data_IF_308627453197
#
_entry.id   IF_308627453197
#
_cell.length_a   1.000
_cell.length_b   1.000
_cell.length_c   1.000
_cell.angle_alpha   90.00
_cell.angle_beta   90.00
_cell.angle_gamma   90.00
#
_symmetry.space_group_name_H-M   'P 1'
#
loop_
_entity.id
_entity.type
_entity.pdbx_description
1 polymer ?
#
# COMPACT_ATOMS: atom_id res chain seq x y z
N UNK A 1 -5.48 -2.65 -7.55
CA UNK A 1 -6.51 -3.06 -7.89
C UNK A 1 -6.44 -2.99 -9.79
N UNK A 2 -7.05 -3.94 -10.32
CA UNK A 2 -7.17 -4.41 -11.02
C UNK A 2 -7.50 -3.52 -12.09
N UNK A 3 -6.88 -3.17 -13.71
CA UNK A 3 -7.16 -1.85 -14.16
C UNK A 3 -6.65 -0.50 -14.06
N UNK A 4 -6.38 -0.54 -12.81
CA UNK A 4 -5.64 0.65 -11.78
C UNK A 4 -3.84 0.52 -12.32
N UNK A 5 -3.61 -0.64 -11.63
CA UNK A 5 -2.44 -0.84 -11.35
C UNK A 5 -1.62 -2.20 -11.96
N UNK A 6 -0.37 -2.62 -12.32
CA UNK A 6 -0.17 -3.63 -13.01
C UNK A 6 0.41 -5.15 -12.45
N UNK A 7 0.06 -6.17 -12.35
CA UNK A 7 1.40 -6.91 -11.46
C UNK A 7 2.64 -6.43 -11.69
N UNK A 8 3.63 -6.87 -10.59
CA UNK A 8 4.69 -6.46 -10.43
C UNK A 8 5.36 -5.03 -10.62
N UNK A 9 4.32 -4.05 -10.83
CA UNK A 9 4.49 -2.80 -10.54
C UNK A 9 5.19 -2.34 -9.23
N UNK A 10 6.34 -1.58 -9.22
CA UNK A 10 6.47 -0.86 -8.00
C UNK A 10 5.81 0.06 -7.47
N UNK A 11 5.36 0.41 -6.20
CA UNK A 11 4.72 1.28 -5.90
C UNK A 11 5.38 1.80 -4.63
N UNK A 12 5.62 3.16 -4.61
CA UNK A 12 6.15 4.42 -3.75
C UNK A 12 5.11 5.07 -3.09
N UNK A 13 4.89 4.69 -1.81
CA UNK A 13 3.56 5.51 -1.25
C UNK A 13 3.64 6.93 -0.81
N UNK A 14 3.50 7.89 -1.13
CA UNK A 14 3.62 9.10 -0.79
C UNK A 14 2.17 10.05 0.28
N UNK A 15 1.30 8.63 0.81
CA UNK A 15 0.28 9.13 1.54
C UNK A 15 -0.19 7.36 1.70
N UNK A 16 -0.25 7.25 3.16
CA UNK A 16 -0.96 5.99 3.85
C UNK A 16 -2.18 6.46 4.19
N UNK A 17 -3.21 5.56 4.48
CA UNK A 17 -4.42 5.51 4.97
C UNK A 17 -4.84 4.74 5.50
N UNK A 18 -5.20 3.72 6.87
CA UNK A 18 -5.51 3.43 8.02
C UNK A 18 -7.43 2.84 7.77
N UNK A 19 -7.67 2.31 6.88
CA UNK A 19 -8.64 2.54 6.14
C UNK A 19 -10.10 1.89 7.09
N UNK A 20 -9.97 1.04 7.58
CA UNK A 20 -10.67 0.03 8.45
C UNK A 20 -10.95 0.61 10.34
N UNK A 21 -10.30 1.50 10.42
CA UNK A 21 -10.66 2.11 11.95
C UNK A 21 -11.96 2.23 12.20
N UNK A 22 -12.96 1.37 13.16
CA UNK A 22 -14.17 1.72 13.43
C UNK A 22 -14.36 2.10 14.76
N UNK A 23 -14.72 3.15 15.15
CA UNK A 23 -15.53 4.00 16.15
C UNK A 23 -16.57 3.55 16.53
N UNK A 24 -17.22 3.56 17.79
CA UNK A 24 -18.21 3.25 17.81
C UNK A 24 -19.27 4.24 18.54
N UNK A 25 -18.41 4.99 19.57
CA UNK A 25 -18.45 6.37 20.28
C UNK A 25 -18.34 7.95 19.39
N UNK A 26 -16.76 7.81 19.03
CA UNK A 26 -16.71 8.87 17.53
C UNK A 26 -16.63 8.67 16.27
N UNK A 27 -16.59 9.77 15.59
CA UNK A 27 -16.46 9.31 14.08
C UNK A 27 -15.29 8.91 13.54
N UNK A 28 -15.14 7.86 12.74
CA UNK A 28 -14.52 6.79 12.66
C UNK A 28 -13.49 7.35 11.03
N UNK A 29 -14.48 8.35 10.76
CA UNK A 29 -13.32 9.25 9.58
C UNK A 29 -12.34 10.24 9.74
N UNK A 30 -13.07 11.10 10.83
CA UNK A 30 -11.54 11.83 11.92
C UNK A 30 -10.65 11.19 12.58
N UNK A 31 -10.71 9.33 12.87
CA UNK A 31 -9.95 8.92 13.13
C UNK A 31 -9.00 8.12 12.00
N UNK A 32 -9.60 8.10 11.14
CA UNK A 32 -9.05 7.51 9.88
C UNK A 32 -8.39 8.71 9.36
N UNK A 33 -8.58 9.66 9.29
CA UNK A 33 -7.86 10.99 9.12
C UNK A 33 -6.86 11.69 9.83
N UNK A 34 -6.57 11.28 10.82
CA UNK A 34 -5.72 11.38 11.96
C UNK A 34 -4.77 10.27 11.91
N UNK A 35 -4.84 9.50 11.98
CA UNK A 35 -3.90 8.20 11.83
C UNK A 35 -3.47 7.74 9.96
N UNK A 36 -4.24 8.68 9.39
CA UNK A 36 -2.93 8.67 8.22
C UNK A 36 -2.12 9.52 7.78
N UNK A 37 -1.35 9.34 7.10
CA UNK A 37 0.58 9.40 7.62
C UNK A 37 0.78 10.36 5.81
N UNK A 38 1.35 11.29 5.57
CA UNK A 38 1.71 11.34 4.06
C UNK A 38 3.39 11.22 4.23
N UNK A 39 4.10 10.84 3.33
CA UNK A 39 5.57 10.40 3.39
C UNK A 39 6.12 11.18 2.31
N UNK A 40 7.01 12.07 2.66
CA UNK A 40 7.81 13.04 1.25
C UNK A 40 8.85 11.35 0.36
N UNK A 41 8.34 11.96 -0.88
CA UNK A 41 9.20 11.28 -2.18
C UNK A 41 9.48 12.27 -2.62
N UNK A 42 10.84 11.94 -2.85
CA UNK A 42 11.87 12.61 -3.87
C UNK A 42 11.12 13.20 -4.95
N UNK A 43 11.39 14.45 -5.51
CA UNK A 43 10.76 15.03 -7.05
C UNK A 43 10.62 14.40 -7.85
N UNK A 44 11.59 13.50 -8.08
CA UNK A 44 12.23 12.60 -9.65
C UNK A 44 12.18 11.47 -8.33
N UNK A 45 12.06 10.38 -9.15
CA UNK A 45 12.20 8.63 -8.18
C UNK A 45 13.35 8.30 -9.24
N UNK A 46 14.15 7.76 -8.37
CA UNK A 46 15.18 7.10 -8.98
C UNK A 46 15.35 5.93 -9.85
N UNK A 47 13.99 5.30 -9.65
CA UNK A 47 13.75 4.25 -10.51
C UNK A 47 11.92 4.72 -11.19
N UNK A 48 12.12 3.81 -12.47
CA UNK A 48 10.40 3.33 -12.30
C UNK A 48 9.89 3.22 -11.26
N UNK A 49 8.47 3.73 -10.42
CA UNK A 49 7.46 3.52 -9.77
C UNK A 49 6.15 3.96 -9.62
N UNK A 50 5.30 4.10 -9.27
CA UNK A 50 3.83 4.41 -9.18
C UNK A 50 3.58 4.75 -7.86
N UNK A 51 3.35 6.39 -8.18
CA UNK A 51 3.55 7.08 -6.66
C UNK A 51 2.07 6.70 -6.52
N UNK A 52 1.46 6.42 -4.76
CA UNK A 52 0.38 6.54 -5.06
C UNK A 52 -0.23 6.51 -3.27
N UNK A 53 -1.42 7.24 -3.02
CA UNK A 53 -2.44 6.56 -1.77
C UNK A 53 -2.34 5.11 -1.94
N UNK A 54 -1.64 5.14 -0.42
CA UNK A 54 -1.99 3.33 0.01
C UNK A 54 -3.20 3.02 1.07
N UNK A 55 -3.78 2.06 1.05
CA UNK A 55 -4.80 1.65 1.68
C UNK A 55 -4.30 0.49 2.28
N UNK A 56 -4.72 0.46 4.24
CA UNK A 56 -4.07 -0.56 4.81
C UNK A 56 -5.07 -0.73 5.41
N UNK A 57 -5.11 -2.19 5.83
CA UNK A 57 -6.31 -2.47 6.81
C UNK A 57 -5.93 -4.03 7.49
N UNK A 58 -6.50 -4.32 8.75
CA UNK A 58 -6.04 -5.41 9.41
C UNK A 58 -6.67 -6.72 9.02
N UNK A 59 -7.38 -7.49 7.57
CA UNK A 59 -7.37 -8.31 6.67
C UNK A 59 -7.19 -7.96 5.18
N UNK A 60 -7.99 -9.14 5.11
CA UNK A 60 -7.58 -9.19 3.04
C UNK A 60 -8.40 -8.64 2.63
N UNK A 61 -7.84 -7.91 1.37
CA UNK A 61 -8.56 -7.32 0.81
C UNK A 61 -9.62 -8.48 -0.92
N UNK A 62 -11.15 -8.38 -0.19
CA UNK A 62 -11.78 -9.19 -0.59
C UNK A 62 -12.88 -8.33 -1.39
N UNK A 63 -13.18 -8.87 -3.00
CA UNK A 63 -14.17 -8.41 -4.02
C UNK A 63 -15.41 -7.02 -3.22
N UNK A 64 -15.82 -7.95 -2.54
CA UNK A 64 -16.75 -7.34 -1.46
C UNK A 64 -16.24 -5.72 -0.69
N UNK A 65 -15.18 -6.27 0.04
CA UNK A 65 -14.52 -5.06 0.72
C UNK A 65 -13.72 -4.06 -0.29
N UNK A 66 -13.51 -4.46 -1.42
CA UNK A 66 -12.97 -3.68 -2.77
C UNK A 66 -14.38 -2.42 -2.76
N UNK A 67 -15.21 -3.13 -3.33
CA UNK A 67 -16.41 -2.49 -3.43
C UNK A 67 -17.02 -1.29 -2.17
N UNK A 68 -16.52 -1.62 -1.10
CA UNK A 68 -16.76 -0.98 -0.11
C UNK A 68 -15.70 0.24 0.06
N UNK A 69 -14.47 -0.11 -0.28
CA UNK A 69 -13.37 0.93 -0.42
C UNK A 69 -13.21 1.69 -1.51
N UNK A 70 -13.93 1.35 -2.61
CA UNK A 70 -14.03 2.02 -4.01
C UNK A 70 -15.21 3.13 -3.96
N UNK A 71 -15.96 3.22 -2.95
CA UNK A 71 -16.82 4.19 -2.78
C UNK A 71 -16.68 5.31 -2.20
N UNK A 72 -15.66 5.09 -1.07
CA UNK A 72 -14.80 6.17 -0.25
C UNK A 72 -13.70 6.78 -0.94
N UNK A 73 -12.87 5.99 -1.59
CA UNK A 73 -11.24 6.22 -1.60
C UNK A 73 -10.92 5.54 -3.24
N UNK A 74 -11.54 4.79 -4.46
CA UNK A 74 -11.28 5.02 -5.99
C UNK A 74 -9.42 4.28 -5.29
N UNK A 75 -9.24 3.29 -4.46
CA UNK A 75 -8.09 2.80 -4.37
C UNK A 75 -7.31 2.06 -5.31
N UNK A 76 -5.77 2.33 -5.44
CA UNK A 76 -4.98 1.59 -6.61
C UNK A 76 -4.07 0.20 -5.78
N UNK A 77 -3.82 0.87 -4.53
CA UNK A 77 -3.04 -0.38 -3.96
C UNK A 77 -3.65 -0.75 -2.42
N UNK A 78 -3.65 -1.68 -1.60
CA UNK A 78 -3.83 -1.82 -0.40
C UNK A 78 -2.96 -3.35 -0.31
N UNK A 79 -2.54 -2.69 1.59
CA UNK A 79 -1.73 -3.80 2.50
C UNK A 79 -2.49 -4.15 3.47
N UNK A 80 -1.66 -4.88 4.72
CA UNK A 80 -2.08 -4.94 6.10
C UNK A 80 -1.04 -3.63 6.74
N UNK A 81 0.13 -3.13 6.14
CA UNK A 81 1.02 -2.94 7.65
C UNK A 81 1.55 -1.53 7.02
N UNK A 82 1.57 -1.25 6.11
CA UNK A 82 2.41 0.41 5.81
C UNK A 82 1.48 1.40 6.34
N UNK A 83 0.25 1.16 6.37
CA UNK A 83 -0.18 2.52 7.52
C UNK A 83 0.02 2.56 8.95
N UNK A 84 0.47 1.37 9.72
CA UNK A 84 0.73 1.27 10.84
C UNK A 84 2.24 1.87 10.80
N UNK A 85 3.08 0.97 10.20
CA UNK A 85 4.54 1.33 9.82
C UNK A 85 4.00 2.67 10.03
N UNK A 86 4.10 4.05 9.03
CA UNK A 86 3.86 5.28 8.55
C UNK A 86 3.82 6.15 9.59
N UNK A 87 2.45 5.70 10.44
CA UNK A 87 1.76 6.39 11.63
C UNK A 87 3.24 6.18 12.98
N UNK A 88 3.32 5.08 13.26
CA UNK A 88 4.23 4.96 14.26
C UNK A 88 5.79 5.55 14.11
N UNK A 89 6.42 5.54 12.29
CA UNK A 89 7.62 6.34 12.53
C UNK A 89 7.05 7.81 12.38
N UNK A 90 6.53 8.08 11.83
CA UNK A 90 5.80 9.48 11.96
C UNK A 90 5.84 10.29 13.31
N UNK A 91 5.19 9.47 14.36
CA UNK A 91 4.81 9.51 15.56
C UNK A 91 6.16 10.15 16.34
N UNK A 92 7.05 9.01 15.87
CA UNK A 92 8.59 9.46 16.37
C UNK A 92 9.49 10.48 15.48
N UNK A 93 9.21 10.90 14.27
CA UNK A 93 10.25 11.82 14.13
C UNK A 93 11.16 10.93 12.86
N UNK A 94 10.79 9.49 12.78
CA UNK A 94 11.84 8.50 12.01
C UNK A 94 12.19 8.98 10.44
N UNK A 95 12.51 9.61 9.52
CA UNK A 95 11.80 9.20 8.32
C UNK A 95 11.67 7.56 7.78
N UNK A 96 10.99 7.41 6.55
CA UNK A 96 10.69 6.42 6.47
C UNK A 96 10.36 6.11 4.69
N UNK A 97 10.24 5.48 4.11
CA UNK A 97 9.98 5.55 2.77
C UNK A 97 9.34 4.03 2.87
N UNK A 98 8.29 3.72 2.38
CA UNK A 98 7.54 2.48 1.79
C UNK A 98 7.22 2.67 0.23
N UNK A 99 7.92 1.36 -0.24
CA UNK A 99 7.82 0.69 -1.22
C UNK A 99 7.67 -0.84 -1.11
N UNK A 100 6.83 -0.53 -2.07
CA UNK A 100 5.83 -2.33 -2.35
C UNK A 100 5.99 -2.98 -3.46
N UNK A 101 5.40 -3.91 -3.98
CA UNK A 101 5.58 -4.45 -5.69
C UNK A 101 4.19 -4.91 -5.25
N UNK A 102 3.21 -5.64 -6.13
CA UNK A 102 2.17 -5.76 -6.75
C UNK A 102 2.17 -7.47 -6.63
N UNK A 103 1.91 -8.03 -5.96
CA UNK A 103 1.86 -9.27 -6.11
C UNK A 103 0.65 -9.92 -6.85
N UNK A 104 -0.51 -9.35 -6.48
CA UNK A 104 -1.56 -10.06 -7.32
C UNK A 104 -2.95 -8.60 -7.09
N UNK A 105 -3.78 -9.40 -8.08
CA UNK A 105 -4.77 -8.17 -8.42
C UNK A 105 -5.91 -8.64 -7.74
N UNK A 106 -7.08 -7.75 -7.05
CA UNK A 106 -8.28 -8.08 -6.89
C UNK A 106 -8.97 -6.63 -7.58
N UNK A 107 -10.68 -7.54 -8.38
CA UNK A 107 -11.35 -6.68 -9.27
C UNK A 107 -12.53 -6.92 -8.15
N UNK A 108 -13.64 -6.68 -8.94
CA UNK A 108 -15.20 -6.13 -7.97
C UNK A 108 -15.82 -7.75 -8.28
N UNK A 109 -15.25 -9.04 -8.68
CA UNK A 109 -15.58 -10.07 -8.73
C UNK A 109 -14.62 -11.38 -8.26
N UNK A 110 -13.02 -11.45 -8.16
CA UNK A 110 -12.38 -11.81 -7.74
C UNK A 110 -11.04 -11.59 -7.46
N UNK A 111 -10.71 -11.85 -6.53
CA UNK A 111 -8.97 -11.92 -6.10
C UNK A 111 -7.80 -13.15 -6.91
N UNK A 112 -6.88 -12.63 -7.57
CA UNK A 112 -5.88 -13.86 -8.07
C UNK A 112 -5.48 -14.54 -6.75
N UNK A 113 -5.36 -14.14 -5.99
CA UNK A 113 -4.65 -14.86 -4.83
C UNK A 113 -5.46 -15.90 -3.91
N UNK A 114 -7.18 -15.27 -4.24
CA UNK A 114 -7.81 -16.35 -2.93
C UNK A 114 -7.85 -17.51 -2.93
N UNK A 115 -7.75 -18.57 -2.42
CA UNK A 115 -7.53 -19.56 -2.59
C UNK A 115 -6.36 -20.11 -3.32
N UNK A 116 -5.55 -19.37 -3.79
CA UNK A 116 -4.23 -19.68 -4.30
C UNK A 116 -3.04 -18.87 -3.48
N UNK A 117 -2.64 -19.66 -2.05
CA UNK A 117 -1.56 -19.15 -1.54
C UNK A 117 0.20 -19.24 -2.31
N UNK A 118 0.10 -20.33 -3.22
CA UNK A 118 1.41 -20.50 -4.00
C UNK A 118 1.62 -19.49 -4.97
N UNK A 119 0.56 -19.09 -5.50
CA UNK A 119 0.49 -18.05 -6.01
C UNK A 119 1.10 -16.44 -5.84
N UNK A 120 0.67 -16.04 -4.80
CA UNK A 120 1.33 -15.04 -3.86
C UNK A 120 2.69 -15.19 -3.25
N UNK A 121 3.03 -16.69 -2.80
CA UNK A 121 4.43 -17.14 -2.78
C UNK A 121 5.58 -16.65 -3.69
N UNK A 122 4.84 -17.23 -5.09
CA UNK A 122 6.18 -17.29 -6.01
C UNK A 122 6.17 -15.94 -6.32
N UNK A 123 5.10 -15.12 -6.46
CA UNK A 123 5.06 -13.47 -6.88
C UNK A 123 5.36 -12.72 -5.99
N UNK A 124 5.97 -13.27 -4.49
CA UNK A 124 6.65 -12.43 -3.29
C UNK A 124 7.92 -12.75 -3.61
N UNK A 125 8.68 -13.67 -3.77
CA UNK A 125 9.82 -14.06 -4.11
C UNK A 125 10.30 -13.00 -5.06
N UNK A 126 9.46 -12.81 -6.46
CA UNK A 126 9.78 -12.00 -7.56
C UNK A 126 10.08 -10.56 -7.08
N UNK A 127 8.95 -10.27 -6.21
CA UNK A 127 8.97 -8.72 -5.95
C UNK A 127 9.83 -8.42 -5.38
N UNK A 128 10.09 -9.10 -4.36
CA UNK A 128 11.37 -8.87 -3.18
C UNK A 128 12.65 -8.62 -3.48
N UNK A 129 12.74 -9.52 -4.61
CA UNK A 129 14.10 -9.22 -5.68
C UNK A 129 14.70 -8.54 -6.09
N UNK A 130 13.07 -7.75 -7.15
CA UNK A 130 13.43 -6.30 -7.64
C UNK A 130 13.43 -5.50 -6.94
N UNK A 131 12.97 -5.36 -5.16
CA UNK A 131 13.10 -3.92 -4.39
C UNK A 131 14.34 -3.92 -3.85
N UNK A 132 14.93 -5.40 -3.28
CA UNK A 132 16.24 -5.25 -3.05
C UNK A 132 17.21 -4.80 -4.26
N UNK A 133 16.94 -5.28 -5.11
CA UNK A 133 18.34 -4.76 -6.11
C UNK A 133 17.76 -3.47 -6.93
N UNK A 134 16.30 -2.77 -6.08
CA UNK A 134 16.11 -1.19 -6.74
C UNK A 134 16.68 -0.40 -5.35
N UNK A 135 16.59 -0.98 -4.05
CA UNK A 135 17.33 -0.18 -2.79
C UNK A 135 18.53 0.61 -2.99
N UNK A 136 19.80 0.55 -3.24
CA UNK A 136 20.90 1.16 -3.46
C UNK A 136 20.47 2.39 -4.06
N UNK A 137 19.62 2.33 -5.72
CA UNK A 137 19.31 3.61 -5.82
C UNK A 137 18.23 4.92 -4.80
N UNK A 138 17.60 3.63 -4.35
CA UNK A 138 16.72 5.01 -3.54
C UNK A 138 17.41 5.38 -2.29
N UNK A 139 18.25 5.06 -2.22
CA UNK A 139 18.90 4.78 -0.62
C UNK A 139 19.88 6.79 -1.11
N UNK A 140 20.54 6.03 -2.19
CA UNK A 140 21.29 7.36 -2.68
C UNK A 140 20.46 8.33 -3.16
N UNK A 141 19.58 8.40 -3.45
CA UNK A 141 18.40 9.40 -3.72
C UNK A 141 18.06 10.01 -2.34
N UNK A 142 18.07 9.44 -1.43
CA UNK A 142 17.57 9.73 0.22
C UNK A 142 18.57 10.38 0.60
N UNK A 143 19.68 10.90 0.57
CA UNK A 143 21.09 11.37 0.80
C UNK A 143 20.65 13.10 0.51
#
# INVERSE_FOLDING_TARGET
>A
MEGRIKRFDVVAAEKVVIYDIAEAVGDSKVAITDYSTTLPLPARLPVPAVKVTMYSADRDLTPAGLRELDAAYQPVVADWESGAIAWVAHRNATPVLILRGVTDLVNSDNGEAHGNPQLFADNTIRVMRNLVGLLPKWLAAWR
#
